data_IF_327228446483
#
_entry.id   IF_327228446483
#
_cell.length_a   1.000
_cell.length_b   1.000
_cell.length_c   1.000
_cell.angle_alpha   90.00
_cell.angle_beta   90.00
_cell.angle_gamma   90.00
#
_symmetry.space_group_name_H-M   'P 1'
#
loop_
_entity.id
_entity.type
_entity.pdbx_description
1 polymer ?
#
# COMPACT_ATOMS: atom_id res chain seq x y z
N UNK A 1 -6.17 -9.11 -20.44
CA UNK A 1 -7.55 -8.41 -20.40
C UNK A 1 -7.50 -7.03 -19.20
N UNK A 2 -8.26 -6.04 -19.70
CA UNK A 2 -8.03 -5.07 -18.67
C UNK A 2 -8.80 -5.52 -17.73
N UNK A 3 -10.00 -6.14 -17.83
CA UNK A 3 -11.14 -6.28 -16.60
C UNK A 3 -10.35 -7.45 -15.96
N UNK A 4 -9.52 -8.49 -16.11
CA UNK A 4 -8.84 -8.78 -15.37
C UNK A 4 -7.83 -8.40 -13.94
N UNK A 5 -7.37 -7.44 -14.69
CA UNK A 5 -6.08 -6.51 -14.24
C UNK A 5 -6.96 -6.00 -13.45
N UNK A 6 -7.87 -5.20 -13.98
CA UNK A 6 -8.69 -4.29 -12.94
C UNK A 6 -8.86 -4.89 -11.30
N UNK A 7 -9.42 -6.44 -11.69
CA UNK A 7 -10.21 -7.42 -10.51
C UNK A 7 -8.66 -7.78 -9.66
N UNK A 8 -7.27 -7.72 -10.05
CA UNK A 8 -6.11 -8.02 -9.43
C UNK A 8 -6.06 -6.93 -8.69
N UNK A 9 -5.56 -5.54 -9.64
CA UNK A 9 -5.63 -4.61 -8.34
C UNK A 9 -6.56 -4.30 -7.36
N UNK A 10 -7.81 -4.56 -7.53
CA UNK A 10 -8.65 -4.20 -6.28
C UNK A 10 -8.71 -5.28 -5.31
N UNK A 11 -8.40 -6.74 -5.53
CA UNK A 11 -7.80 -7.82 -4.88
C UNK A 11 -6.55 -6.69 -3.84
N UNK A 12 -5.43 -6.63 -4.57
CA UNK A 12 -4.40 -5.71 -3.71
C UNK A 12 -4.28 -5.29 -2.41
N UNK A 13 -5.21 -4.19 -2.87
CA UNK A 13 -5.59 -3.23 -1.65
C UNK A 13 -6.73 -4.36 -0.87
N UNK A 14 -7.98 -4.74 -1.26
CA UNK A 14 -8.50 -5.68 -0.23
C UNK A 14 -8.02 -6.51 0.51
N UNK A 15 -6.92 -7.36 -0.32
CA UNK A 15 -6.77 -8.76 0.36
C UNK A 15 -5.22 -8.39 1.11
N UNK A 16 -4.57 -7.69 0.74
CA UNK A 16 -3.35 -7.09 1.03
C UNK A 16 -3.32 -6.26 1.91
N UNK A 17 -3.99 -5.16 2.32
CA UNK A 17 -3.64 -3.81 2.92
C UNK A 17 -5.34 -4.12 3.89
N UNK A 18 -6.57 -4.58 3.40
CA UNK A 18 -7.71 -4.21 4.62
C UNK A 18 -7.28 -5.90 5.40
N UNK A 19 -7.78 -7.01 4.50
CA UNK A 19 -8.17 -7.88 5.22
C UNK A 19 -6.66 -8.71 5.48
N UNK A 20 -5.51 -8.34 5.02
CA UNK A 20 -4.62 -8.67 4.93
C UNK A 20 -3.67 -10.27 5.41
N UNK A 21 -4.03 -10.80 4.29
CA UNK A 21 -4.01 -12.15 4.14
C UNK A 21 -2.35 -11.96 3.41
N UNK A 22 -1.06 -12.55 4.34
CA UNK A 22 -0.37 -12.75 3.66
C UNK A 22 0.20 -13.64 2.42
N UNK A 23 -0.58 -14.46 2.86
CA UNK A 23 -0.84 -15.47 1.41
C UNK A 23 -0.95 -14.57 0.07
N UNK A 24 -2.15 -13.60 -0.26
CA UNK A 24 -2.25 -12.76 -1.20
C UNK A 24 -1.47 -12.14 -1.71
N UNK A 25 -0.18 -12.02 -0.67
CA UNK A 25 1.15 -10.75 -1.24
C UNK A 25 1.72 -12.11 -2.56
N UNK A 26 2.19 -13.18 -1.59
CA UNK A 26 2.56 -14.40 -2.69
C UNK A 26 2.14 -14.94 -3.92
N UNK A 27 0.36 -14.96 -3.61
CA UNK A 27 -0.53 -15.03 -4.88
C UNK A 27 0.13 -13.80 -5.71
N UNK A 28 -0.57 -12.71 -5.35
CA UNK A 28 -0.52 -11.65 -6.86
C UNK A 28 0.59 -10.79 -7.12
N UNK A 29 1.67 -10.96 -5.92
CA UNK A 29 3.49 -10.53 -6.73
C UNK A 29 4.43 -11.39 -6.76
N UNK A 30 5.17 -11.16 -7.76
CA UNK A 30 6.24 -12.07 -8.29
C UNK A 30 7.32 -11.93 -7.44
N UNK A 31 7.86 -13.16 -7.91
CA UNK A 31 9.17 -13.27 -6.44
C UNK A 31 10.02 -12.52 -6.67
N UNK A 32 9.98 -11.77 -8.01
CA UNK A 32 11.34 -10.94 -8.50
C UNK A 32 10.83 -9.40 -8.53
N UNK A 33 9.59 -9.17 -8.27
CA UNK A 33 8.79 -7.86 -8.13
C UNK A 33 9.40 -6.97 -7.61
N UNK A 34 9.41 -6.03 -8.23
CA UNK A 34 10.19 -4.83 -7.73
C UNK A 34 8.90 -3.69 -7.74
N UNK A 35 9.19 -3.17 -6.22
CA UNK A 35 8.13 -2.32 -5.79
C UNK A 35 8.77 -0.87 -5.25
N UNK A 36 8.44 0.26 -6.03
CA UNK A 36 9.16 1.46 -5.45
C UNK A 36 8.29 2.09 -4.84
N UNK A 37 8.56 2.16 -3.32
CA UNK A 37 7.71 3.20 -2.54
C UNK A 37 8.39 3.97 -1.93
N UNK A 38 7.71 4.89 -1.57
CA UNK A 38 8.06 6.28 -0.16
C UNK A 38 9.25 5.79 0.09
N UNK A 39 10.24 6.07 -0.04
CA UNK A 39 11.39 6.19 0.27
C UNK A 39 12.31 4.89 0.17
N UNK A 40 11.99 4.31 -0.54
CA UNK A 40 12.70 2.98 -0.72
C UNK A 40 12.23 1.77 -2.26
N UNK A 41 13.06 0.94 -2.52
CA UNK A 41 12.66 0.17 -3.74
C UNK A 41 12.93 -1.18 -2.69
N UNK A 42 12.10 -2.01 -3.40
CA UNK A 42 11.78 -3.05 -2.38
C UNK A 42 11.55 -4.70 -3.36
N UNK A 43 12.48 -5.23 -3.38
CA UNK A 43 12.64 -6.53 -4.59
C UNK A 43 12.01 -7.95 -3.44
N UNK A 44 10.42 -8.05 -4.19
CA UNK A 44 10.08 -9.59 -3.76
C UNK A 44 9.29 -9.71 -2.71
N UNK A 45 8.05 -10.25 -2.58
CA UNK A 45 6.98 -10.71 -1.18
C UNK A 45 7.26 -10.27 0.20
N UNK A 46 9.01 -10.86 0.42
CA UNK A 46 9.06 -10.95 1.45
C UNK A 46 9.59 -9.79 2.21
N UNK A 47 10.02 -8.96 1.39
CA UNK A 47 10.74 -7.20 1.45
C UNK A 47 9.51 -6.58 1.49
N UNK A 48 8.45 -6.78 0.76
CA UNK A 48 6.95 -6.11 1.04
C UNK A 48 6.76 -6.27 2.22
N UNK A 49 6.58 -7.75 2.69
CA UNK A 49 5.47 -8.18 3.67
C UNK A 49 5.89 -7.22 4.92
N UNK A 50 7.55 -7.28 5.09
CA UNK A 50 8.17 -6.72 6.12
C UNK A 50 7.49 -4.88 6.24
N UNK A 51 7.80 -4.30 4.93
CA UNK A 51 7.51 -3.23 4.84
C UNK A 51 5.80 -2.60 5.26
N UNK A 52 5.02 -3.55 5.41
CA UNK A 52 3.54 -3.58 5.06
C UNK A 52 3.54 -3.85 7.09
N UNK A 53 4.22 -4.64 7.85
CA UNK A 53 4.23 -4.99 9.15
C UNK A 53 4.57 -3.64 9.60
N UNK A 54 5.60 -3.00 8.89
CA UNK A 54 5.95 -1.65 10.09
C UNK A 54 4.73 -0.82 9.61
N UNK A 55 4.11 -0.72 8.45
CA UNK A 55 3.14 0.13 8.30
C UNK A 55 1.78 -0.06 9.49
N UNK A 56 1.65 -1.38 8.99
CA UNK A 56 0.43 -2.15 9.92
C UNK A 56 0.64 -1.65 11.79
N UNK A 57 1.60 -1.96 11.59
CA UNK A 57 1.98 -1.71 13.17
C UNK A 57 2.13 -0.60 13.99
N UNK A 58 2.34 0.50 12.76
CA UNK A 58 2.01 2.29 13.10
C UNK A 58 0.43 2.38 13.02
N UNK A 59 -0.68 1.61 12.37
CA UNK A 59 -1.58 1.92 11.96
C UNK A 59 -2.38 0.76 11.77
N UNK A 60 -2.74 -0.09 13.05
CA UNK A 60 -3.40 -1.44 13.11
C UNK A 60 -4.55 -1.18 12.76
N UNK A 61 -5.38 -0.33 12.39
CA UNK A 61 -6.82 -0.33 11.98
C UNK A 61 -6.72 0.45 10.83
N UNK A 62 -5.87 0.01 9.78
CA UNK A 62 -5.88 1.02 8.29
C UNK A 62 -7.18 0.62 7.51
N UNK A 63 -7.67 0.80 6.98
CA UNK A 63 -8.45 0.46 5.46
C UNK A 63 -8.20 1.53 4.98
N UNK A 64 -7.92 1.04 3.41
CA UNK A 64 -7.69 1.42 2.32
C UNK A 64 -9.24 1.54 1.15
N UNK A 65 -9.55 2.65 0.87
CA UNK A 65 -10.60 2.59 -0.51
C UNK A 65 -9.94 2.49 -2.08
N UNK A 66 -10.44 2.06 -2.57
CA UNK A 66 -10.02 2.14 -4.19
C UNK A 66 -10.94 2.93 -4.39
N UNK A 67 -10.56 3.99 -5.34
CA UNK A 67 -11.83 5.32 -5.54
C UNK A 67 -12.10 5.18 -7.04
N UNK A 68 -11.07 4.52 -7.73
CA UNK A 68 -10.97 4.55 -9.28
C UNK A 68 -9.80 3.45 -9.84
N UNK A 69 -10.03 2.98 -10.80
CA UNK A 69 -8.77 1.72 -11.42
C UNK A 69 -8.98 1.76 -12.83
N UNK A 70 -7.73 2.36 -13.33
CA UNK A 70 -7.86 2.26 -14.91
C UNK A 70 -6.90 1.15 -15.14
N UNK A 71 -7.07 0.32 -16.39
CA UNK A 71 -6.03 -0.25 -16.74
C UNK A 71 -6.32 -0.57 -18.10
N UNK A 72 -5.19 -0.90 -18.58
CA UNK A 72 -4.46 -1.26 -20.03
C UNK A 72 -4.27 -2.78 -20.30
N UNK A 73 -3.73 -3.23 -21.20
CA UNK A 73 -3.11 -4.22 -22.04
C UNK A 73 -2.27 -4.94 -20.37
N UNK A 74 -1.53 -4.55 -19.62
CA UNK A 74 -0.86 -5.30 -18.97
C UNK A 74 -0.72 -4.34 -17.82
N UNK A 75 -1.22 -3.02 -17.53
CA UNK A 75 -0.70 -1.83 -16.42
C UNK A 75 -1.94 -1.43 -15.60
N UNK A 76 -2.05 -1.56 -14.41
CA UNK A 76 -3.37 -0.60 -13.92
C UNK A 76 -2.88 0.55 -13.21
N UNK A 77 -3.92 1.37 -12.88
CA UNK A 77 -3.52 2.17 -12.17
C UNK A 77 -4.32 2.70 -10.95
N UNK A 78 -4.18 2.92 -9.82
CA UNK A 78 -5.51 3.11 -8.59
C UNK A 78 -5.15 4.09 -8.07
N UNK A 79 -6.34 4.88 -7.95
CA UNK A 79 -6.19 6.09 -6.47
C UNK A 79 -7.32 5.25 -5.83
N UNK A 80 -6.74 5.62 -4.49
CA UNK A 80 -6.85 5.39 -3.42
C UNK A 80 -6.77 6.11 -2.31
N UNK A 81 -7.02 5.83 -1.03
CA UNK A 81 -7.26 6.60 -0.21
C UNK A 81 -7.27 5.80 1.27
N UNK A 82 -6.50 6.25 2.23
CA UNK A 82 -6.70 5.50 3.53
C UNK A 82 -7.04 6.28 4.99
N UNK A 83 -7.44 5.32 6.03
CA UNK A 83 -7.88 5.98 7.00
C UNK A 83 -7.12 4.98 8.10
N UNK A 84 -7.01 5.71 9.02
CA UNK A 84 -6.43 4.84 10.34
C UNK A 84 -6.46 5.52 11.60
N UNK A 85 -5.73 5.28 12.75
CA UNK A 85 -5.29 5.46 13.83
C UNK A 85 -3.98 5.74 13.96
N UNK A 86 -3.55 6.39 14.46
CA UNK A 86 -1.90 6.50 14.80
C UNK A 86 -1.63 5.84 16.24
N UNK A 87 -1.70 4.75 16.36
CA UNK A 87 -1.78 4.11 17.67
C UNK A 87 -0.25 3.00 18.04
N UNK A 88 0.39 2.47 17.18
CA UNK A 88 2.01 2.44 16.90
C UNK A 88 2.94 3.41 16.49
N UNK A 89 4.13 3.37 16.91
CA UNK A 89 5.34 3.54 16.05
C UNK A 89 5.40 4.06 14.79
N UNK A 90 5.75 4.73 14.19
CA UNK A 90 6.23 5.02 12.89
C UNK A 90 7.62 5.94 12.64
N UNK A 91 8.60 4.89 11.90
CA UNK A 91 9.91 5.97 11.81
C UNK A 91 10.40 6.56 12.95
N UNK A 92 10.60 6.13 14.07
CA UNK A 92 10.66 7.00 15.72
C UNK A 92 9.83 7.63 16.25
N UNK A 93 8.68 7.98 15.52
CA UNK A 93 7.56 8.74 15.96
C UNK A 93 6.60 8.21 17.14
N UNK A 94 6.46 8.30 18.08
CA UNK A 94 5.75 7.78 19.07
C UNK A 94 4.11 7.83 18.91
N UNK A 95 3.24 6.41 18.83
CA UNK A 95 1.96 7.15 18.89
C UNK A 95 1.40 8.36 19.13
N UNK A 96 0.28 8.91 17.97
CA UNK A 96 0.06 10.05 18.77
C UNK A 96 -1.79 9.41 19.06
N UNK A 97 -1.84 8.65 18.80
CA UNK A 97 -3.16 8.51 19.28
C UNK A 97 -4.35 8.66 18.15
N UNK A 98 -4.03 9.88 16.77
CA UNK A 98 -4.44 11.07 15.95
C UNK A 98 -5.27 10.13 15.18
N UNK A 99 -6.73 10.22 14.44
CA UNK A 99 -7.04 9.90 13.62
C UNK A 99 -6.03 10.05 11.85
N UNK A 100 -5.99 9.63 11.34
CA UNK A 100 -4.58 10.34 9.87
C UNK A 100 -5.69 9.74 9.26
N UNK A 101 -5.97 10.64 7.57
CA UNK A 101 -6.23 10.13 6.58
C UNK A 101 -5.47 10.88 5.18
N UNK A 102 -4.86 9.63 4.50
CA UNK A 102 -3.58 10.27 3.15
C UNK A 102 -4.27 9.09 2.25
N UNK A 103 -3.89 9.63 1.03
CA UNK A 103 -3.95 9.25 -0.28
C UNK A 103 -3.31 9.00 -1.24
N UNK A 104 -3.12 8.25 -2.44
CA UNK A 104 -2.38 8.27 -3.40
C UNK A 104 -2.56 7.55 -4.46
N UNK A 105 -1.63 7.44 -5.19
CA UNK A 105 -2.06 6.60 -6.47
C UNK A 105 -0.93 5.48 -6.99
N UNK A 106 -1.27 4.43 -7.25
CA UNK A 106 -0.23 3.47 -7.72
C UNK A 106 -0.40 2.80 -9.50
N UNK A 107 0.81 2.74 -9.65
CA UNK A 107 0.75 2.24 -10.96
C UNK A 107 1.36 0.96 -11.24
N UNK A 108 0.90 -0.56 -11.41
CA UNK A 108 1.64 -1.63 -11.47
C UNK A 108 1.28 -2.31 -13.15
N UNK A 109 2.54 -3.29 -13.24
CA UNK A 109 2.50 -3.47 -14.05
C UNK A 109 2.61 -5.12 -13.96
N UNK A 110 1.61 -5.76 -14.87
CA UNK A 110 1.58 -7.36 -14.85
C UNK A 110 1.96 -8.16 -15.96
N UNK A 111 2.24 -9.00 -15.49
CA UNK A 111 2.82 -10.22 -16.25
C UNK A 111 2.50 -11.42 -15.59
N UNK A 112 1.70 -12.67 -16.59
CA UNK A 112 0.87 -13.85 -16.09
C UNK A 112 0.16 -14.03 -14.58
N UNK A 113 -0.56 -12.83 -14.67
CA UNK A 113 -1.29 -12.58 -13.63
C UNK A 113 -0.62 -12.49 -12.40
N UNK A 114 0.77 -11.84 -12.26
CA UNK A 114 0.99 -11.24 -11.04
C UNK A 114 1.54 -9.94 -11.28
N UNK A 115 1.65 -9.10 -10.38
CA UNK A 115 2.44 -7.50 -10.05
C UNK A 115 4.06 -8.35 -10.49
N UNK A 116 4.87 -7.37 -11.15
CA UNK A 116 5.59 -7.72 -11.59
C UNK A 116 7.15 -6.06 -11.16
N UNK A 117 6.01 -5.04 -11.20
CA UNK A 117 6.42 -3.97 -10.89
C UNK A 117 5.94 -2.86 -10.19
N UNK A 118 5.84 -2.61 -9.30
CA UNK A 118 4.82 -0.86 -8.82
C UNK A 118 5.59 -0.02 -8.45
N UNK A 119 4.88 1.27 -8.54
CA UNK A 119 5.08 2.39 -8.16
C UNK A 119 4.03 3.17 -7.00
N UNK A 120 4.44 3.15 -5.77
CA UNK A 120 3.31 3.86 -5.08
C UNK A 120 3.67 5.63 -5.31
N UNK A 121 2.99 6.15 -5.15
CA UNK A 121 2.78 7.91 -5.24
C UNK A 121 2.01 8.54 -3.82
N UNK A 122 2.90 8.87 -2.56
CA UNK A 122 1.81 9.91 -1.93
C UNK A 122 2.49 10.66 -1.02
N UNK A 123 2.07 11.39 -0.07
CA UNK A 123 2.73 11.91 0.96
C UNK A 123 2.90 12.14 2.00
N UNK A 124 4.21 11.01 2.03
CA UNK A 124 4.84 10.17 3.43
C UNK A 124 5.19 11.70 3.97
N UNK A 125 5.71 12.29 3.86
CA UNK A 125 6.08 13.77 4.39
C UNK A 125 4.88 14.33 5.33
N UNK A 126 3.74 14.61 4.44
CA UNK A 126 2.45 14.79 5.34
C UNK A 126 2.22 13.89 6.35
N UNK A 127 1.75 12.58 6.32
CA UNK A 127 1.25 11.96 6.61
C UNK A 127 2.51 12.01 8.18
N UNK A 128 3.51 12.03 8.03
CA UNK A 128 5.01 12.33 9.01
C UNK A 128 4.72 13.22 10.18
N UNK A 129 4.39 14.43 9.20
CA UNK A 129 4.13 15.58 9.67
C UNK A 129 2.64 15.72 10.68
N UNK A 130 1.20 14.95 10.21
CA UNK A 130 0.49 14.74 11.34
C UNK A 130 0.84 14.53 12.33
N UNK A 131 1.32 13.41 12.44
CA UNK A 131 2.04 12.27 13.09
C UNK A 131 2.88 13.05 14.33
N UNK A 132 3.82 13.77 13.69
CA UNK A 132 4.00 14.64 14.82
C UNK A 132 3.70 15.72 15.52
N UNK A 133 2.35 16.49 14.61
CA UNK A 133 2.10 17.69 15.68
C UNK A 133 2.00 17.45 16.96
N UNK A 134 1.85 18.46 17.55
CA UNK A 134 2.08 18.00 18.93
C UNK A 134 0.64 18.69 19.38
N UNK A 135 0.71 17.73 20.63
CA UNK A 135 -1.06 17.84 21.31
C UNK A 135 -1.13 19.18 21.91
N UNK A 136 -1.96 19.73 21.56
CA UNK A 136 -2.31 21.58 22.32
C UNK A 136 -2.78 21.24 23.44
#
# INVERSE_FOLDING_TARGET
MSQAHRDLARRWFEEVWNTRRDAAVHELLAENAVAHMEGADLVGPERFLEARAALVGAFPNIQVTVEDVVADADRAVVRWRAAAHHTGELLGIPPSGRPVQFRGMTWMIFRDGKIVEGWDAWNLGGLLDTCRAANP
#
